data_IF_218392799469
#
_entry.id   IF_218392799469
#
_cell.length_a   1.000
_cell.length_b   1.000
_cell.length_c   1.000
_cell.angle_alpha   90.00
_cell.angle_beta   90.00
_cell.angle_gamma   90.00
#
_symmetry.space_group_name_H-M   'P 1'
#
loop_
_entity.id
_entity.type
_entity.pdbx_description
1 polymer ?
#
# COMPACT_ATOMS: atom_id res chain seq x y z
N UNK A 1 -11.02 13.23 -2.79
CA UNK A 1 -9.94 12.13 -3.55
C UNK A 1 -8.92 12.51 -4.59
N UNK A 2 -7.37 12.33 -4.35
CA UNK A 2 -6.65 12.23 -5.50
C UNK A 2 -6.32 11.59 -6.08
N UNK A 3 -6.13 11.46 -7.33
CA UNK A 3 -5.68 10.50 -8.20
C UNK A 3 -4.30 10.29 -8.07
N UNK A 4 -2.96 9.19 -8.03
CA UNK A 4 -2.03 9.59 -7.93
C UNK A 4 -1.64 8.19 -9.23
N UNK A 5 -0.12 8.67 -10.31
CA UNK A 5 0.11 8.19 -10.61
C UNK A 5 1.54 7.93 -10.59
N UNK A 6 1.79 6.88 -9.90
CA UNK A 6 3.43 6.00 -9.70
C UNK A 6 3.96 5.85 -11.13
N UNK A 7 5.62 6.22 -11.48
CA UNK A 7 6.10 5.28 -12.89
C UNK A 7 7.30 5.12 -12.36
N UNK A 8 8.18 3.76 -12.81
CA UNK A 8 8.90 3.29 -11.96
C UNK A 8 9.59 2.89 -13.04
N UNK A 9 11.32 2.20 -12.98
CA UNK A 9 11.65 1.61 -14.04
C UNK A 9 12.54 0.57 -13.22
N UNK A 10 12.25 -0.45 -13.21
CA UNK A 10 12.70 -1.78 -12.90
C UNK A 10 14.16 -2.62 -13.77
N UNK A 11 14.95 -2.90 -12.88
CA UNK A 11 16.34 -3.19 -13.23
C UNK A 11 16.19 -5.17 -13.13
N UNK A 12 16.71 -5.45 -13.78
CA UNK A 12 16.80 -7.36 -14.52
C UNK A 12 17.34 -7.84 -12.78
N UNK A 13 17.54 -7.54 -11.66
CA UNK A 13 18.16 -7.83 -10.15
C UNK A 13 17.13 -7.72 -8.85
N UNK A 14 15.58 -6.50 -9.98
CA UNK A 14 14.59 -6.18 -9.33
C UNK A 14 14.61 -5.06 -8.31
N UNK A 15 15.80 -4.14 -8.42
CA UNK A 15 15.87 -3.16 -8.39
C UNK A 15 15.09 -1.60 -8.64
N UNK A 16 14.83 -0.70 -8.57
CA UNK A 16 14.61 0.68 -8.89
C UNK A 16 15.92 0.98 -9.73
N UNK A 17 15.81 1.47 -11.06
CA UNK A 17 16.68 2.53 -11.84
C UNK A 17 17.29 3.40 -11.36
N UNK A 18 16.11 4.21 -10.76
CA UNK A 18 15.79 5.62 -10.11
C UNK A 18 14.61 5.56 -9.38
N UNK A 19 14.63 6.23 -7.88
CA UNK A 19 13.43 6.65 -7.05
C UNK A 19 11.89 6.66 -7.82
N UNK A 20 10.98 5.91 -7.86
CA UNK A 20 9.69 6.05 -8.42
C UNK A 20 9.07 7.45 -8.51
N UNK A 21 8.93 7.75 -9.44
CA UNK A 21 7.99 9.14 -9.82
C UNK A 21 6.57 9.03 -9.57
N UNK A 22 6.29 10.40 -8.96
CA UNK A 22 5.04 10.43 -7.99
C UNK A 22 4.42 9.53 -7.20
N UNK A 23 5.42 8.87 -5.93
CA UNK A 23 5.42 8.25 -4.76
C UNK A 23 5.08 9.25 -3.96
N UNK A 24 4.01 9.23 -3.27
CA UNK A 24 3.93 9.77 -1.78
C UNK A 24 4.52 9.94 -0.92
N UNK A 25 5.26 11.28 -0.20
CA UNK A 25 6.51 11.04 0.55
C UNK A 25 6.66 10.06 1.91
N UNK A 26 5.44 9.91 2.15
CA UNK A 26 5.43 8.62 3.57
C UNK A 26 4.89 7.32 2.80
N UNK A 27 5.18 7.09 1.25
CA UNK A 27 4.72 5.66 1.04
C UNK A 27 6.02 4.69 0.47
N UNK A 28 5.68 3.65 0.22
CA UNK A 28 6.88 2.81 -0.01
C UNK A 28 5.80 1.47 -1.08
N UNK A 29 6.90 1.90 -2.12
CA UNK A 29 6.76 0.39 -3.35
C UNK A 29 8.18 -0.53 -3.21
N UNK A 30 8.10 -2.09 -3.42
CA UNK A 30 9.09 -2.96 -3.17
C UNK A 30 8.88 -3.71 -4.46
N UNK A 31 9.89 -4.03 -5.09
CA UNK A 31 9.91 -5.15 -6.11
C UNK A 31 10.73 -6.76 -6.03
N UNK A 32 10.27 -7.25 -6.17
CA UNK A 32 10.46 -8.85 -5.48
C UNK A 32 10.47 -9.72 -6.76
N UNK A 33 11.56 -10.59 -7.37
CA UNK A 33 11.62 -11.72 -7.96
C UNK A 33 10.54 -12.79 -7.57
N UNK A 34 9.82 -13.33 -8.08
CA UNK A 34 9.23 -14.48 -7.66
C UNK A 34 10.14 -16.14 -7.94
N UNK A 35 9.40 -17.13 -7.49
CA UNK A 35 10.03 -18.39 -7.89
C UNK A 35 9.80 -18.78 -9.39
N UNK A 36 9.25 -18.00 -10.00
CA UNK A 36 8.77 -18.29 -11.69
C UNK A 36 9.74 -17.53 -12.00
N UNK A 37 11.02 -18.09 -13.16
CA UNK A 37 11.61 -17.43 -13.55
C UNK A 37 11.05 -16.10 -14.83
N UNK A 38 11.96 -14.86 -14.62
CA UNK A 38 11.68 -13.91 -15.47
C UNK A 38 9.74 -13.17 -14.66
N UNK A 39 9.45 -13.58 -13.60
CA UNK A 39 8.27 -13.07 -12.87
C UNK A 39 8.38 -11.83 -11.81
N UNK A 40 8.42 -11.40 -11.78
CA UNK A 40 8.43 -10.20 -10.33
C UNK A 40 6.80 -9.91 -9.79
N UNK A 41 6.85 -9.49 -8.72
CA UNK A 41 5.85 -9.10 -8.00
C UNK A 41 6.11 -7.65 -7.33
N UNK A 42 5.77 -6.63 -7.48
CA UNK A 42 5.18 -5.09 -7.01
C UNK A 42 4.57 -4.90 -6.12
N UNK A 43 5.34 -4.84 -5.09
CA UNK A 43 4.15 -4.52 -3.61
C UNK A 43 3.83 -2.76 -3.75
N UNK A 44 2.54 -2.72 -3.41
CA UNK A 44 2.41 -1.21 -3.35
C UNK A 44 1.17 -0.80 -2.27
N UNK A 45 1.16 -1.62 -1.17
CA UNK A 45 -0.36 -1.77 -0.79
C UNK A 45 -0.76 -0.55 0.13
N UNK A 46 -0.25 0.06 0.37
CA UNK A 46 -0.22 1.78 1.22
C UNK A 46 -0.41 2.43 -0.11
N UNK A 47 -0.17 2.10 -0.86
CA UNK A 47 -0.46 3.75 -1.89
C UNK A 47 -1.94 4.06 -2.79
N UNK A 48 -2.57 2.82 -2.98
CA UNK A 48 -3.33 2.87 -3.47
C UNK A 48 -5.03 2.75 -2.78
N UNK A 49 -5.90 3.78 -2.95
CA UNK A 49 -7.37 2.80 -2.01
C UNK A 49 -7.91 1.90 -3.10
N UNK A 50 -7.69 1.23 -3.90
CA UNK A 50 -8.54 0.47 -4.98
C UNK A 50 -7.51 -0.06 -5.51
N UNK A 51 -7.64 -1.16 -6.28
CA UNK A 51 -7.47 -1.66 -7.66
C UNK A 51 -6.83 -0.75 -8.60
N UNK A 52 -5.00 -0.43 -8.58
CA UNK A 52 -4.89 0.73 -9.83
C UNK A 52 -5.22 0.07 -11.28
N UNK A 53 -5.24 0.78 -12.34
CA UNK A 53 -4.39 0.88 -13.48
C UNK A 53 -3.24 0.60 -13.60
N UNK A 54 -2.68 -0.77 -14.24
CA UNK A 54 -1.29 -0.96 -14.58
C UNK A 54 -0.90 -0.89 -15.94
N UNK A 55 -0.20 -0.12 -16.39
CA UNK A 55 0.30 -1.07 -17.37
C UNK A 55 1.80 -1.25 -17.20
N UNK A 56 2.58 -1.95 -18.03
CA UNK A 56 4.08 -2.57 -18.14
C UNK A 56 4.53 -2.33 -20.17
N UNK A 57 5.94 -2.44 -19.83
CA UNK A 57 6.38 -2.41 -21.15
C UNK A 57 7.79 -2.90 -20.62
N UNK A 58 8.36 -3.65 -21.67
CA UNK A 58 9.75 -3.92 -21.50
C UNK A 58 11.04 -2.82 -21.77
N UNK A 59 12.24 -2.68 -21.05
CA UNK A 59 13.22 -1.91 -21.09
C UNK A 59 13.91 -2.14 -21.68
N UNK A 60 14.84 -1.62 -22.44
CA UNK A 60 16.14 -1.88 -22.67
C UNK A 60 17.09 -1.10 -22.46
N UNK A 61 17.75 -1.75 -21.18
CA UNK A 61 18.79 -0.41 -20.09
C UNK A 61 20.18 -0.58 -21.49
N UNK A 62 20.51 -1.51 -22.06
CA UNK A 62 21.93 -1.27 -22.89
C UNK A 62 22.65 -3.15 -21.78
N UNK A 63 22.12 -3.22 -20.91
CA UNK A 63 22.41 -4.27 -19.85
C UNK A 63 21.67 -6.08 -19.89
N UNK A 64 22.45 -6.73 -20.24
CA UNK A 64 21.80 -8.35 -20.09
C UNK A 64 22.30 -9.07 -21.89
N UNK A 65 22.35 -10.14 -21.29
CA UNK A 65 22.80 -11.15 -22.40
C UNK A 65 21.49 -11.28 -23.15
N UNK A 66 22.00 -10.76 -24.84
CA UNK A 66 21.52 -11.53 -25.86
C UNK A 66 20.32 -10.12 -26.24
N UNK A 67 20.02 -9.82 -27.58
CA UNK A 67 19.28 -9.04 -28.08
C UNK A 67 17.65 -8.59 -27.89
N UNK A 68 17.35 -7.46 -27.55
CA UNK A 68 16.42 -7.10 -27.61
C UNK A 68 15.16 -7.34 -28.71
N UNK A 69 14.44 -8.83 -28.83
CA UNK A 69 13.51 -8.71 -29.95
C UNK A 69 12.45 -7.89 -30.58
N UNK A 70 11.69 -7.69 -31.01
CA UNK A 70 10.04 -7.13 -31.50
C UNK A 70 8.98 -7.51 -30.71
N UNK A 71 9.48 -9.45 -30.57
CA UNK A 71 8.29 -10.14 -29.64
C UNK A 71 8.54 -10.73 -28.24
N UNK A 72 9.47 -9.69 -27.74
CA UNK A 72 9.67 -9.66 -26.59
C UNK A 72 8.62 -8.70 -25.68
N UNK A 73 8.30 -9.46 -24.33
CA UNK A 73 7.09 -8.85 -24.36
C UNK A 73 7.33 -8.67 -22.50
N UNK A 74 6.31 -7.86 -21.81
CA UNK A 74 5.98 -7.46 -20.25
C UNK A 74 4.46 -7.90 -20.37
N UNK A 75 4.22 -9.33 -19.75
CA UNK A 75 2.52 -9.07 -18.94
C UNK A 75 2.22 -8.96 -17.60
N UNK A 76 1.09 -8.63 -17.48
CA UNK A 76 0.77 -8.54 -15.99
C UNK A 76 -0.34 -10.00 -15.66
N UNK A 77 -0.02 -10.77 -15.17
CA UNK A 77 -0.42 -11.77 -15.19
C UNK A 77 -1.73 -12.15 -14.07
N UNK A 78 -1.14 -11.07 -12.91
CA UNK A 78 -2.00 -10.94 -11.58
C UNK A 78 -2.24 -9.81 -11.21
N UNK A 79 -3.28 -8.75 -11.00
CA UNK A 79 -3.13 -7.64 -10.33
C UNK A 79 -4.18 -7.29 -9.29
N UNK A 80 -4.24 -7.39 -8.32
CA UNK A 80 -5.02 -6.33 -6.98
C UNK A 80 -4.55 -4.77 -6.42
N UNK A 81 -5.63 -5.05 -5.19
CA UNK A 81 -5.26 -3.55 -4.16
C UNK A 81 -4.06 -3.70 -4.23
N UNK A 82 -3.14 -4.79 -3.34
CA UNK A 82 -1.86 -4.66 -2.82
C UNK A 82 -0.68 -5.01 -3.64
N UNK A 83 -0.98 -5.37 -4.97
CA UNK A 83 -0.03 -6.09 -6.03
C UNK A 83 0.15 -6.18 -7.51
N UNK A 84 0.24 -6.14 -8.56
CA UNK A 84 0.61 -6.98 -9.68
C UNK A 84 1.79 -8.01 -9.37
N UNK A 85 1.44 -9.11 -10.16
CA UNK A 85 2.53 -10.32 -10.93
C UNK A 85 2.93 -9.81 -12.48
N UNK A 86 3.99 -9.32 -12.68
CA UNK A 86 4.88 -9.16 -13.93
C UNK A 86 5.16 -10.07 -14.63
N UNK A 87 5.02 -10.96 -15.85
CA UNK A 87 5.72 -11.66 -16.13
C UNK A 87 6.64 -11.56 -17.68
N UNK A 88 7.87 -11.61 -17.79
CA UNK A 88 8.94 -10.74 -18.89
C UNK A 88 9.08 -11.95 -19.82
N UNK A 89 8.80 -12.37 -21.02
CA UNK A 89 9.34 -13.54 -21.97
C UNK A 89 9.78 -13.42 -23.14
N UNK A 90 10.68 -13.86 -23.48
CA UNK A 90 11.44 -13.17 -25.08
C UNK A 90 9.87 -13.80 -25.94
N UNK A 91 10.42 -13.37 -27.43
CA UNK A 91 9.81 -13.85 -29.05
C UNK A 91 9.35 -15.39 -28.85
N UNK A 92 10.16 -16.39 -28.15
CA UNK A 92 9.65 -17.96 -27.45
C UNK A 92 8.78 -18.40 -26.95
N UNK A 93 8.49 -17.13 -26.23
CA UNK A 93 7.56 -17.29 -24.92
C UNK A 93 7.90 -17.97 -23.49
N UNK A 94 9.49 -17.80 -23.90
CA UNK A 94 10.23 -18.21 -22.38
C UNK A 94 10.53 -17.24 -21.32
N UNK A 95 10.03 -17.11 -20.09
CA UNK A 95 10.54 -16.27 -19.26
C UNK A 95 11.86 -15.95 -18.99
N UNK A 96 11.81 -14.74 -19.26
CA UNK A 96 13.27 -14.04 -18.82
C UNK A 96 13.73 -13.01 -18.09
N UNK A 97 14.25 -13.07 -17.52
CA UNK A 97 14.85 -11.55 -15.85
C UNK A 97 15.32 -10.49 -17.26
N UNK A 98 14.22 -9.50 -17.37
CA UNK A 98 14.55 -8.35 -18.21
C UNK A 98 14.25 -6.91 -17.44
N UNK A 99 14.68 -6.24 -17.82
CA UNK A 99 14.08 -4.57 -16.95
C UNK A 99 13.16 -4.46 -17.74
N UNK A 100 11.71 -3.60 -17.11
CA UNK A 100 10.87 -3.29 -17.64
C UNK A 100 10.30 -1.96 -16.69
N UNK A 101 9.19 -1.11 -17.51
CA UNK A 101 8.93 0.01 -16.57
C UNK A 101 7.49 -0.74 -16.98
N UNK A 102 7.10 0.35 -15.09
CA UNK A 102 5.51 0.11 -14.79
C UNK A 102 4.72 1.51 -14.24
N UNK A 103 3.59 1.57 -14.72
CA UNK A 103 3.01 2.93 -14.20
C UNK A 103 1.82 2.36 -13.91
N UNK A 104 1.66 3.09 -12.55
CA UNK A 104 0.34 2.78 -12.01
C UNK A 104 -0.49 3.67 -11.55
N UNK A 105 -1.71 3.57 -11.96
CA UNK A 105 -2.31 5.17 -11.94
C UNK A 105 -3.95 4.69 -10.89
N UNK A 106 -4.22 5.36 -10.17
CA UNK A 106 -5.61 5.22 -9.53
C UNK A 106 -5.88 5.63 -8.05
N UNK A 107 -7.03 5.80 -7.70
CA UNK A 107 -7.08 6.92 -6.15
C UNK A 107 -6.02 6.39 -5.05
N UNK A 108 -5.79 7.50 -4.90
CA UNK A 108 -4.36 7.40 -3.35
C UNK A 108 -5.21 6.64 -2.38
N UNK A 109 -4.64 6.15 -1.28
CA UNK A 109 -4.97 6.50 -0.07
C UNK A 109 -4.37 7.59 0.35
N UNK A 110 -4.99 8.10 1.74
CA UNK A 110 -5.33 9.63 2.37
C UNK A 110 -4.00 9.06 2.96
N UNK A 111 -3.23 10.30 3.41
CA UNK A 111 -2.00 10.12 4.33
C UNK A 111 -3.00 10.30 5.46
N UNK A 112 -2.76 9.17 6.57
CA UNK A 112 -3.38 9.83 7.38
C UNK A 112 -2.18 9.66 8.36
N UNK A 113 -2.00 10.97 9.24
CA UNK A 113 -0.79 11.49 9.93
C UNK A 113 -1.04 10.41 11.62
N UNK A 114 -0.49 9.51 11.45
CA UNK A 114 -0.97 8.55 13.00
C UNK A 114 -0.22 9.45 13.94
N UNK A 115 0.56 10.69 14.06
CA UNK A 115 0.29 11.33 15.69
C UNK A 115 -0.95 12.15 15.27
N UNK A 116 -1.93 12.78 14.81
CA UNK A 116 -3.07 13.13 14.92
C UNK A 116 -4.37 11.99 15.16
N UNK A 117 -3.91 10.86 14.55
CA UNK A 117 -4.71 10.16 14.92
C UNK A 117 -4.58 9.31 16.34
N UNK A 118 -3.31 9.36 17.18
CA UNK A 118 -3.11 8.99 18.67
C UNK A 118 -3.54 10.93 19.29
N UNK A 119 -3.48 11.28 19.00
CA UNK A 119 -3.98 12.55 19.66
C UNK A 119 -5.48 12.52 19.71
N UNK A 120 -6.17 12.26 18.72
CA UNK A 120 -7.71 12.27 18.69
C UNK A 120 -8.52 10.85 19.39
N UNK A 121 -7.44 9.88 19.81
CA UNK A 121 -7.90 8.29 20.22
C UNK A 121 -7.58 8.64 21.57
N UNK A 122 -6.75 9.55 21.65
CA UNK A 122 -6.68 9.91 23.84
C UNK A 122 -7.94 11.21 23.95
N UNK A 123 -7.59 11.67 23.51
CA UNK A 123 -9.12 12.85 23.43
C UNK A 123 -10.52 12.47 23.43
N UNK A 124 -10.55 11.21 22.70
CA UNK A 124 -11.81 10.71 22.81
C UNK A 124 -12.07 9.85 24.41
N UNK A 125 -10.81 9.06 24.38
CA UNK A 125 -10.71 7.85 25.59
C UNK A 125 -11.02 9.17 26.95
N UNK A 126 -10.44 10.12 26.94
CA UNK A 126 -10.62 11.40 28.08
C UNK A 126 -12.02 11.42 28.08
N UNK A 127 -12.10 11.93 27.11
CA UNK A 127 -14.02 12.71 26.96
C UNK A 127 -15.00 11.36 27.54
N UNK A 128 -14.48 10.51 27.39
CA UNK A 128 -15.55 9.12 27.65
C UNK A 128 -15.53 8.65 29.12
N UNK A 129 -14.09 8.55 29.58
CA UNK A 129 -14.06 8.87 30.79
C UNK A 129 -14.44 9.62 31.87
N UNK A 130 -14.73 10.61 31.45
CA UNK A 130 -14.99 11.93 32.24
C UNK A 130 -16.79 11.95 32.16
N UNK A 131 -17.24 11.45 31.20
CA UNK A 131 -18.48 11.12 31.16
C UNK A 131 -19.00 10.27 32.06
N UNK A 132 -18.10 8.92 32.28
CA UNK A 132 -18.49 7.70 33.07
C UNK A 132 -18.42 8.01 34.55
N UNK A 133 -17.50 8.91 35.19
CA UNK A 133 -17.04 9.51 35.70
C UNK A 133 -17.93 10.56 36.48
N UNK A 134 -18.79 11.34 35.59
CA UNK A 134 -20.02 12.43 36.28
C UNK A 134 -21.44 11.50 36.50
N UNK A 135 -21.39 10.00 35.67
CA UNK A 135 -22.22 9.56 36.24
C UNK A 135 -22.39 8.78 37.80
N UNK A 136 -20.96 8.23 38.01
CA UNK A 136 -20.88 7.73 39.43
C UNK A 136 -21.15 8.56 40.58
N UNK A 137 -21.07 9.94 40.00
CA UNK A 137 -21.51 10.89 41.50
C UNK A 137 -23.41 11.50 41.74
N UNK A 138 -24.20 10.86 40.76
CA UNK A 138 -25.31 11.34 41.47
C UNK A 138 -26.28 10.22 41.42
N UNK A 139 -25.80 8.92 42.11
CA UNK A 139 -26.35 8.10 43.16
C UNK A 139 -26.10 7.75 44.47
N UNK A 140 -25.96 8.83 44.89
CA UNK A 140 -25.85 8.92 46.54
C UNK A 140 -27.41 8.57 46.92
N UNK A 141 -27.41 7.14 47.41
CA UNK A 141 -29.30 7.00 48.23
C UNK A 141 -29.34 7.74 49.55
N UNK A 142 -30.36 8.69 49.14
CA UNK A 142 -30.69 9.55 50.99
C UNK A 142 -30.81 8.44 51.86
N UNK A 143 -30.33 8.97 52.90
CA UNK A 143 -30.74 7.97 54.10
C UNK A 143 -31.61 7.76 54.31
N UNK A 144 -32.71 6.49 54.92
CA UNK A 144 -34.00 6.02 55.36
C UNK A 144 -33.49 5.93 56.88
N UNK A 145 -33.34 7.35 57.22
CA UNK A 145 -33.88 7.39 58.60
C UNK A 145 -35.41 6.15 59.00
N UNK A 146 -34.96 5.04 59.80
CA UNK A 146 -35.61 4.39 60.82
C UNK A 146 -35.86 4.76 62.70
N UNK A 147 -37.15 5.28 62.97
CA UNK A 147 -37.53 5.63 64.49
C UNK A 147 -38.04 4.12 65.15
N UNK A 148 -37.21 3.76 65.83
CA UNK A 148 -38.07 2.60 66.81
C UNK A 148 -38.76 3.25 67.61
N UNK A 149 -39.94 2.87 67.45
CA UNK A 149 -41.03 2.68 68.10
C UNK A 149 -40.90 1.79 69.19
N UNK A 150 -40.73 2.03 70.98
CA UNK A 150 -41.37 1.90 71.79
C UNK A 150 -42.80 1.71 71.98
#
# INVERSE_FOLDING_TARGET
>A
MSLITVSALVNVDASFVFPPYGLPAKKKISVYKTSTVGQYQIIYDAVFRSTPVVTVTQAWLGWGNGDALTLDNATINEINKTYPTVKLGNAQGVGTWRAFTIVLTGPGKPEFDEEEAHDVSEALAKEALDRLGTVVYSMAPESLLIEPNT
#
